data_IF_340169308131
#
_entry.id   IF_340169308131
#
_cell.length_a   1.000
_cell.length_b   1.000
_cell.length_c   1.000
_cell.angle_alpha   90.00
_cell.angle_beta   90.00
_cell.angle_gamma   90.00
#
_symmetry.space_group_name_H-M   'P 1'
#
loop_
_entity.id
_entity.type
_entity.pdbx_description
1 polymer ?
#
# COMPACT_ATOMS: atom_id res chain seq x y z
N UNK A 1 -73.23 0.64 44.25
CA UNK A 1 -71.99 1.34 43.96
C UNK A 1 -70.35 0.83 44.06
N UNK A 2 -69.53 1.03 43.39
CA UNK A 2 -69.54 1.21 41.54
C UNK A 2 -68.80 0.29 40.66
N UNK A 3 -69.41 0.33 39.89
CA UNK A 3 -69.26 0.48 38.56
C UNK A 3 -67.53 0.46 37.69
N UNK A 4 -67.41 -0.57 37.29
CA UNK A 4 -66.07 -0.48 36.13
C UNK A 4 -66.39 1.01 35.44
N UNK A 5 -65.20 1.33 34.57
CA UNK A 5 -64.26 0.51 33.48
C UNK A 5 -62.81 0.61 33.93
N UNK A 6 -61.85 0.60 33.31
CA UNK A 6 -61.65 0.71 31.74
C UNK A 6 -60.44 -0.49 31.52
N UNK A 7 -60.32 -0.97 30.26
CA UNK A 7 -59.13 -1.53 29.38
C UNK A 7 -58.57 -0.45 28.78
N UNK A 8 -57.74 -0.03 28.95
CA UNK A 8 -56.66 0.46 28.46
C UNK A 8 -55.80 0.12 27.08
N UNK A 9 -56.26 -0.46 25.87
CA UNK A 9 -55.33 -0.93 24.72
C UNK A 9 -54.90 0.31 24.43
N UNK A 10 -53.49 0.61 24.47
CA UNK A 10 -52.82 1.68 23.94
C UNK A 10 -51.65 0.73 22.62
N UNK A 11 -52.03 1.15 21.46
CA UNK A 11 -50.98 1.00 20.37
C UNK A 11 -49.31 1.19 20.76
N UNK A 12 -48.55 0.39 20.93
CA UNK A 12 -47.44 0.53 20.92
C UNK A 12 -46.63 0.86 19.16
N UNK A 13 -46.80 2.22 18.93
CA UNK A 13 -46.05 2.48 17.65
C UNK A 13 -44.71 2.17 17.91
N UNK A 14 -44.51 1.21 17.58
CA UNK A 14 -42.80 0.61 17.02
C UNK A 14 -42.24 1.41 15.95
N UNK A 15 -40.79 2.09 16.33
CA UNK A 15 -40.39 2.59 15.00
C UNK A 15 -39.72 1.82 14.20
N UNK A 16 -39.68 1.47 12.97
CA UNK A 16 -39.13 0.72 12.23
C UNK A 16 -38.07 1.48 12.32
N UNK A 17 -36.59 1.43 13.36
CA UNK A 17 -35.39 1.46 13.13
C UNK A 17 -35.46 0.70 11.90
N UNK A 18 -34.86 1.34 10.64
CA UNK A 18 -33.95 1.01 9.51
C UNK A 18 -32.83 0.87 9.87
N UNK A 19 -32.54 -0.15 10.22
CA UNK A 19 -30.94 -0.38 10.59
C UNK A 19 -30.30 -0.78 9.06
N UNK A 20 -29.96 0.32 8.27
CA UNK A 20 -29.01 0.32 7.33
C UNK A 20 -27.76 -0.28 8.16
N UNK A 21 -27.89 -1.46 7.56
CA UNK A 21 -26.74 -2.95 8.39
C UNK A 21 -25.35 -2.34 7.42
N UNK A 22 -24.65 -1.78 8.38
CA UNK A 22 -23.16 -0.87 7.77
C UNK A 22 -22.19 -2.18 7.81
N UNK A 23 -21.92 -2.48 6.29
CA UNK A 23 -21.44 -3.29 6.29
C UNK A 23 -19.73 -3.58 7.02
N UNK A 24 -19.76 -4.10 8.17
CA UNK A 24 -18.53 -4.40 8.48
C UNK A 24 -17.37 -4.33 8.05
N UNK A 25 -16.29 -3.17 7.99
CA UNK A 25 -14.75 -2.88 7.44
C UNK A 25 -13.73 -3.63 7.80
N UNK A 26 -13.06 -4.74 7.68
CA UNK A 26 -12.51 -5.44 8.80
C UNK A 26 -10.82 -4.63 7.97
N UNK A 27 -10.01 -4.16 9.19
CA UNK A 27 -8.73 -3.88 8.34
C UNK A 27 -8.09 -4.84 8.92
N UNK A 28 -7.23 -5.21 7.57
CA UNK A 28 -6.11 -5.63 7.25
C UNK A 28 -4.87 -4.91 7.01
N UNK A 29 -3.37 -5.47 7.73
CA UNK A 29 -1.89 -4.75 7.25
C UNK A 29 -1.18 -5.97 6.87
N UNK A 30 -0.48 -5.50 5.50
CA UNK A 30 0.21 -6.47 4.60
C UNK A 30 1.74 -6.90 4.99
N UNK A 31 2.51 -7.59 4.53
CA UNK A 31 4.03 -7.67 4.68
C UNK A 31 4.58 -6.90 4.15
N UNK A 32 4.30 -6.34 3.21
CA UNK A 32 4.68 -4.59 2.47
C UNK A 32 4.25 -3.89 3.07
N UNK A 33 3.76 -3.16 4.25
CA UNK A 33 3.29 -2.48 4.71
C UNK A 33 2.08 -1.67 4.42
N UNK A 34 1.26 -1.89 3.44
CA UNK A 34 0.26 -1.80 2.67
C UNK A 34 -1.11 -2.25 3.87
N UNK A 35 -2.39 -1.02 3.78
CA UNK A 35 -3.35 -1.78 4.09
C UNK A 35 -4.47 -1.75 3.46
N UNK A 36 -5.30 -2.59 3.40
CA UNK A 36 -6.61 -2.99 2.72
C UNK A 36 -8.08 -3.01 3.89
N UNK A 37 -8.96 -2.60 3.48
CA UNK A 37 -10.19 -3.44 4.61
C UNK A 37 -11.16 -4.20 3.65
N UNK A 38 -11.74 -4.84 4.06
CA UNK A 38 -12.17 -5.97 3.70
C UNK A 38 -13.40 -6.01 4.25
N UNK A 39 -14.65 -5.73 3.59
CA UNK A 39 -15.86 -6.08 3.77
C UNK A 39 -16.72 -7.40 3.30
N UNK A 40 -17.31 -8.14 4.17
CA UNK A 40 -17.64 -9.71 3.49
C UNK A 40 -19.36 -9.24 3.44
N UNK A 41 -19.68 -10.08 2.50
CA UNK A 41 -21.60 -9.94 2.15
C UNK A 41 -21.85 -10.68 1.22
N UNK A 42 -23.20 -10.81 1.44
CA UNK A 42 -23.68 -11.69 0.45
C UNK A 42 -23.98 -11.06 -0.87
N UNK A 43 -23.95 -10.98 -2.36
CA UNK A 43 -24.26 -10.91 -3.55
C UNK A 43 -25.36 -10.77 -3.62
N UNK A 44 -25.91 -10.18 -4.79
CA UNK A 44 -27.06 -10.16 -5.08
C UNK A 44 -28.33 -11.33 -5.36
N UNK A 45 -27.37 -12.29 -5.39
CA UNK A 45 -27.58 -13.71 -5.87
C UNK A 45 -27.24 -14.54 -4.72
N UNK A 46 -27.51 -14.10 -4.10
CA UNK A 46 -26.90 -14.34 -1.91
C UNK A 46 -25.50 -15.18 -1.94
N UNK A 47 -25.09 -15.52 -3.35
CA UNK A 47 -23.91 -15.96 -3.44
C UNK A 47 -22.96 -14.47 -2.50
N UNK A 48 -22.26 -15.31 -1.55
CA UNK A 48 -20.70 -14.97 -0.86
C UNK A 48 -19.61 -13.88 -1.85
N UNK A 49 -19.46 -12.92 -1.41
CA UNK A 49 -18.87 -11.63 -1.91
C UNK A 49 -17.84 -11.13 -0.95
N UNK A 50 -16.46 -10.99 -1.46
CA UNK A 50 -15.91 -10.29 -0.65
C UNK A 50 -15.14 -8.52 -1.18
N UNK A 51 -16.00 -7.23 -0.80
CA UNK A 51 -15.25 -5.76 -1.46
C UNK A 51 -13.80 -6.04 -0.61
N UNK A 52 -12.80 -5.82 -1.32
CA UNK A 52 -11.69 -4.88 -1.04
C UNK A 52 -11.67 -3.28 -1.09
N UNK A 53 -11.98 -2.61 -0.21
CA UNK A 53 -11.78 -0.94 0.05
C UNK A 53 -10.33 -1.27 0.13
N UNK A 54 -9.66 0.09 -0.93
CA UNK A 54 -8.47 0.80 -0.83
C UNK A 54 -8.71 2.41 -0.82
N UNK A 55 -7.60 3.21 -0.35
CA UNK A 55 -7.52 4.58 -0.52
C UNK A 55 -8.79 5.55 -1.68
N UNK A 56 -8.77 4.54 -2.82
CA UNK A 56 -9.43 5.84 -4.17
C UNK A 56 -10.24 4.36 -4.88
N UNK A 57 -10.40 3.15 -4.18
CA UNK A 57 -11.34 2.43 -5.22
C UNK A 57 -11.73 1.34 -3.92
N UNK A 58 -12.89 0.61 -4.21
CA UNK A 58 -13.53 -0.84 -3.55
C UNK A 58 -13.57 -1.54 -4.84
N UNK A 59 -13.27 -2.85 -4.95
CA UNK A 59 -13.21 -4.41 -5.59
C UNK A 59 -13.89 -4.75 -5.10
N UNK A 60 -15.02 -5.66 -5.62
CA UNK A 60 -15.82 -6.51 -5.63
C UNK A 60 -15.12 -7.87 -5.87
N UNK A 61 -15.22 -8.47 -5.37
CA UNK A 61 -14.55 -10.35 -5.38
C UNK A 61 -15.94 -11.54 -5.47
N UNK A 62 -16.09 -12.08 -6.30
CA UNK A 62 -16.83 -13.64 -6.03
C UNK A 62 -16.03 -14.91 -5.20
N UNK A 63 -16.77 -15.41 -4.38
CA UNK A 63 -16.59 -16.41 -3.78
C UNK A 63 -16.48 -17.76 -4.26
N UNK A 64 -14.89 -18.27 -4.93
CA UNK A 64 -15.17 -19.62 -5.24
C UNK A 64 -15.30 -20.79 -4.25
N UNK A 65 -15.98 -22.02 -4.98
CA UNK A 65 -15.68 -22.90 -3.63
C UNK A 65 -14.42 -23.90 -3.25
N UNK A 66 -13.99 -23.85 -2.79
CA UNK A 66 -12.58 -24.58 -2.10
C UNK A 66 -12.62 -25.41 -0.94
N UNK A 67 -11.43 -26.27 -0.90
CA UNK A 67 -12.08 -27.47 0.27
C UNK A 67 -10.93 -26.78 1.51
N UNK A 68 -10.44 -25.62 1.58
CA UNK A 68 -10.07 -25.24 2.79
C UNK A 68 -9.64 -23.66 2.51
N UNK A 69 -9.99 -22.43 3.51
CA UNK A 69 -10.18 -21.55 3.81
C UNK A 69 -11.15 -20.82 2.93
N UNK A 70 -11.64 -19.59 2.32
CA UNK A 70 -12.13 -19.18 1.60
C UNK A 70 -11.25 -18.30 0.25
N UNK A 71 -11.62 -18.22 -0.32
CA UNK A 71 -10.95 -18.11 -1.98
C UNK A 71 -11.99 -17.06 -2.59
N UNK A 72 -11.92 -15.94 -3.01
CA UNK A 72 -12.81 -14.72 -3.12
C UNK A 72 -11.91 -13.94 -4.81
N UNK A 73 -12.23 -14.00 -6.19
CA UNK A 73 -11.85 -13.84 -7.33
C UNK A 73 -12.48 -12.90 -8.05
N UNK A 74 -11.96 -12.10 -8.77
CA UNK A 74 -12.46 -11.15 -10.08
C UNK A 74 -11.82 -12.31 -11.14
N UNK A 75 -11.94 -10.98 -12.18
CA UNK A 75 -11.03 -11.66 -13.59
C UNK A 75 -8.84 -11.51 -13.33
N UNK A 76 -8.72 -10.81 -12.62
CA UNK A 76 -7.17 -10.45 -12.20
C UNK A 76 -7.15 -10.96 -10.83
N UNK A 77 -7.51 -10.35 -9.78
CA UNK A 77 -7.18 -10.18 -8.76
C UNK A 77 -7.74 -11.86 -7.68
N UNK A 78 -6.86 -12.03 -7.06
CA UNK A 78 -7.35 -13.27 -6.01
C UNK A 78 -7.10 -12.91 -4.20
N UNK A 79 -7.87 -13.13 -3.58
CA UNK A 79 -7.34 -13.26 -2.55
C UNK A 79 -8.27 -14.48 -1.15
N UNK A 80 -6.65 -15.21 -0.83
CA UNK A 80 -7.25 -15.98 -0.34
C UNK A 80 -7.26 -16.21 1.53
N UNK A 81 -8.60 -16.14 2.03
CA UNK A 81 -8.68 -16.06 3.51
C UNK A 81 -8.42 -17.32 3.94
N UNK A 82 -8.07 -17.34 5.72
CA UNK A 82 -7.98 -18.50 6.48
C UNK A 82 -7.65 -17.69 8.14
N UNK A 83 -8.37 -17.75 8.82
CA UNK A 83 -9.09 -17.42 9.90
C UNK A 83 -8.80 -15.59 10.27
N UNK A 84 -7.89 -15.16 10.71
CA UNK A 84 -7.39 -13.79 10.60
C UNK A 84 -6.53 -13.45 9.54
N UNK A 85 -5.73 -14.11 8.70
CA UNK A 85 -4.65 -14.48 7.93
C UNK A 85 -5.22 -14.12 6.39
N UNK A 86 -4.75 -12.77 5.75
CA UNK A 86 -5.22 -12.64 4.26
C UNK A 86 -4.13 -13.36 3.22
N UNK A 87 -4.44 -14.21 2.21
CA UNK A 87 -3.47 -13.65 1.04
C UNK A 87 -4.00 -12.78 -0.31
N UNK A 88 -3.58 -12.10 -0.59
CA UNK A 88 -3.80 -10.87 -1.79
C UNK A 88 -3.08 -11.26 -2.92
N UNK A 89 -3.87 -11.42 -4.16
CA UNK A 89 -2.83 -11.65 -5.26
C UNK A 89 -3.18 -10.66 -6.25
N UNK A 90 -2.39 -9.41 -6.81
CA UNK A 90 -2.62 -8.43 -7.32
C UNK A 90 -2.78 -8.86 -8.91
N UNK A 91 -3.25 -8.32 -9.95
CA UNK A 91 -3.48 -8.54 -11.70
C UNK A 91 -2.17 -8.08 -12.25
N UNK A 92 -1.17 -8.46 -11.12
CA UNK A 92 0.50 -8.08 -12.04
C UNK A 92 1.30 -9.36 -11.53
N UNK A 93 0.82 -10.49 -10.44
CA UNK A 93 1.22 -11.21 -9.95
C UNK A 93 1.80 -11.41 -8.05
N UNK A 94 1.35 -9.85 -7.95
CA UNK A 94 2.38 -9.31 -6.58
C UNK A 94 1.51 -10.22 -5.41
N UNK A 95 2.43 -11.18 -5.08
CA UNK A 95 1.25 -11.74 -3.56
C UNK A 95 1.60 -11.09 -1.97
N UNK A 96 0.78 -10.55 -1.43
CA UNK A 96 1.27 -9.81 -0.13
C UNK A 96 0.13 -10.50 0.98
N UNK A 97 1.21 -11.27 2.06
CA UNK A 97 0.73 -11.77 3.10
C UNK A 97 0.05 -10.37 4.10
N UNK A 98 -1.70 -10.84 4.44
CA UNK A 98 -2.21 -10.15 5.63
C UNK A 98 -2.58 -10.31 6.79
N UNK A 99 -2.59 -9.48 7.60
CA UNK A 99 -3.25 -10.15 8.94
C UNK A 99 -3.96 -9.02 9.28
N UNK A 100 -5.57 -9.70 9.72
CA UNK A 100 -6.11 -8.87 10.56
C UNK A 100 -5.80 -7.88 11.22
N UNK A 101 -6.26 -6.46 11.36
CA UNK A 101 -5.75 -5.56 12.61
C UNK A 101 -7.10 -6.39 13.55
N UNK A 102 -7.11 -6.35 14.78
CA UNK A 102 -7.57 -6.17 15.60
C UNK A 102 -8.53 -4.62 15.97
N UNK A 103 -9.39 -4.36 15.81
CA UNK A 103 -10.23 -3.08 16.40
C UNK A 103 -10.28 -3.33 17.73
N UNK A 104 -9.37 -2.83 18.29
CA UNK A 104 -8.98 -2.97 20.14
C UNK A 104 -9.27 -1.24 20.26
N UNK A 105 -10.76 -0.85 21.13
CA UNK A 105 -10.63 0.15 21.75
C UNK A 105 -9.43 0.80 22.86
N UNK A 106 -9.58 1.95 23.05
CA UNK A 106 -8.66 2.56 23.30
C UNK A 106 -8.39 2.71 24.90
N UNK A 107 -7.65 1.78 25.41
CA UNK A 107 -7.49 1.39 26.59
C UNK A 107 -5.69 0.93 26.99
N UNK A 108 -5.09 1.97 27.86
CA UNK A 108 -3.53 1.90 28.46
C UNK A 108 -3.30 0.27 28.71
N UNK A 109 -2.55 -0.12 28.05
CA UNK A 109 -1.38 -0.76 29.16
C UNK A 109 -0.01 -1.08 28.22
N UNK A 110 1.22 -1.38 29.42
CA UNK A 110 2.48 -1.03 28.97
C UNK A 110 2.59 -2.55 28.87
N UNK A 111 2.50 -2.46 27.43
CA UNK A 111 3.50 -3.95 26.66
C UNK A 111 4.23 -3.04 25.45
N UNK A 112 5.71 -3.71 25.61
CA UNK A 112 6.50 -3.10 24.54
C UNK A 112 5.98 -3.49 23.04
N UNK A 113 5.44 -1.58 22.51
CA UNK A 113 4.68 -2.18 21.50
C UNK A 113 5.48 -2.62 20.41
N UNK A 114 4.72 -3.13 19.42
CA UNK A 114 5.51 -3.28 18.23
C UNK A 114 5.72 -2.38 17.45
N UNK A 115 6.99 -1.49 17.32
CA UNK A 115 6.93 -0.01 16.89
C UNK A 115 6.28 -0.25 15.12
N UNK A 116 5.00 1.08 15.43
CA UNK A 116 3.94 1.14 14.66
C UNK A 116 4.89 2.03 13.49
N UNK A 117 5.47 0.66 12.29
CA UNK A 117 6.35 1.14 11.13
C UNK A 117 5.50 2.04 10.45
N UNK A 118 6.13 2.93 10.35
CA UNK A 118 4.82 4.37 9.91
C UNK A 118 5.46 4.60 8.77
N UNK A 119 5.33 3.88 7.82
CA UNK A 119 5.78 3.60 6.38
C UNK A 119 5.80 5.01 5.93
N UNK A 120 6.64 5.95 4.63
CA UNK A 120 6.80 7.13 4.60
C UNK A 120 6.49 6.51 2.60
N UNK A 121 5.62 6.61 2.12
CA UNK A 121 5.44 6.49 0.61
C UNK A 121 5.92 7.76 -0.01
N UNK A 122 6.68 7.52 -1.20
CA UNK A 122 7.72 7.97 -1.72
C UNK A 122 7.52 7.85 -3.34
N UNK A 123 6.84 8.75 -3.43
CA UNK A 123 6.32 8.81 -5.01
C UNK A 123 7.64 10.00 -6.06
N UNK A 124 7.59 9.58 -7.69
CA UNK A 124 7.92 10.73 -8.17
C UNK A 124 7.74 10.27 -9.59
N UNK A 125 8.86 10.93 -10.18
CA UNK A 125 9.14 10.06 -12.16
C UNK A 125 10.59 10.74 -12.21
N UNK A 126 11.34 10.02 -13.33
CA UNK A 126 12.51 9.72 -13.53
C UNK A 126 12.61 9.79 -15.37
N UNK A 127 13.21 10.98 -15.51
CA UNK A 127 13.53 11.56 -17.04
C UNK A 127 14.59 11.69 -17.67
N UNK A 128 14.88 11.57 -18.87
CA UNK A 128 16.03 12.23 -19.48
C UNK A 128 16.18 12.65 -20.53
N UNK A 129 17.32 13.42 -20.68
CA UNK A 129 17.06 13.71 -22.37
C UNK A 129 18.56 13.70 -23.21
N UNK A 130 18.67 12.32 -23.74
CA UNK A 130 19.36 11.99 -24.70
C UNK A 130 18.65 11.56 -25.92
N UNK A 131 19.48 11.44 -26.79
CA UNK A 131 19.14 10.97 -28.29
C UNK A 131 19.64 9.80 -28.35
N UNK A 132 20.20 8.93 -27.72
CA UNK A 132 19.99 7.58 -27.26
C UNK A 132 19.26 7.05 -26.89
N UNK A 133 18.31 5.82 -27.85
CA UNK A 133 17.46 4.83 -27.62
C UNK A 133 17.75 4.48 -26.05
N UNK A 134 17.26 4.08 -25.23
CA UNK A 134 17.56 2.98 -24.31
C UNK A 134 17.61 1.49 -24.88
N UNK A 135 18.41 0.96 -24.57
CA UNK A 135 18.89 -0.61 -24.65
C UNK A 135 17.33 -1.14 -23.59
N UNK A 136 16.87 -2.76 -24.30
CA UNK A 136 15.65 -2.66 -23.82
C UNK A 136 15.92 -3.72 -22.81
N UNK A 137 17.15 -4.34 -22.92
CA UNK A 137 17.65 -4.57 -21.47
C UNK A 137 18.67 -3.99 -20.51
N UNK A 138 17.51 -2.47 -20.26
CA UNK A 138 18.01 -1.82 -19.10
C UNK A 138 17.35 -2.04 -17.98
N UNK A 139 17.53 -1.56 -16.61
CA UNK A 139 16.80 -1.17 -16.02
C UNK A 139 17.12 -0.14 -14.92
N UNK A 140 16.29 0.47 -14.37
CA UNK A 140 16.38 1.76 -13.77
C UNK A 140 16.24 1.30 -12.41
N UNK A 141 17.39 1.84 -11.27
CA UNK A 141 17.86 1.52 -10.15
C UNK A 141 17.32 2.59 -9.55
N UNK A 142 16.40 3.03 -8.64
CA UNK A 142 16.34 3.74 -7.65
C UNK A 142 16.77 3.47 -5.81
N UNK A 143 17.75 4.75 -5.63
CA UNK A 143 18.43 4.18 -4.61
C UNK A 143 17.55 5.33 -3.43
N UNK A 144 17.20 4.76 -2.36
CA UNK A 144 16.57 5.86 -1.19
C UNK A 144 17.45 5.43 0.34
N UNK A 145 18.16 6.81 0.90
CA UNK A 145 19.25 6.88 0.92
C UNK A 145 18.76 7.38 2.66
N UNK A 146 19.64 7.07 3.82
CA UNK A 146 19.67 8.28 4.71
C UNK A 146 20.86 8.73 4.64
N UNK A 147 21.49 9.94 4.08
CA UNK A 147 22.56 10.71 4.14
C UNK A 147 22.39 11.65 5.32
N UNK A 148 22.27 11.99 6.52
CA UNK A 148 21.99 12.58 7.52
C UNK A 148 22.84 11.82 8.74
N UNK A 149 23.47 10.76 8.79
CA UNK A 149 24.04 9.93 9.63
C UNK A 149 25.38 10.47 9.73
N UNK A 150 25.50 11.50 10.96
CA UNK A 150 26.93 12.30 11.12
C UNK A 150 27.96 10.73 11.53
N UNK A 151 28.88 11.28 11.04
CA UNK A 151 30.34 10.28 11.03
C UNK A 151 29.67 8.71 10.20
N UNK A 152 28.77 7.93 9.69
CA UNK A 152 28.56 6.94 9.13
C UNK A 152 28.46 7.09 8.05
N UNK A 153 28.33 6.12 7.27
CA UNK A 153 28.39 5.91 5.84
C UNK A 153 26.62 5.63 5.52
N UNK A 154 26.11 6.54 4.29
CA UNK A 154 24.33 6.20 3.97
C UNK A 154 23.98 5.36 3.72
N UNK A 155 23.13 4.88 4.92
CA UNK A 155 22.10 3.82 5.16
C UNK A 155 21.05 3.61 3.77
N UNK A 156 21.39 2.99 3.10
CA UNK A 156 19.91 2.57 2.05
C UNK A 156 18.97 2.15 3.02
N UNK A 157 17.95 2.64 2.50
CA UNK A 157 16.60 2.28 3.33
C UNK A 157 15.64 1.63 2.17
N UNK A 158 15.70 1.92 0.88
CA UNK A 158 14.97 0.94 -0.04
C UNK A 158 15.94 0.79 -1.36
N UNK A 159 15.32 0.32 -1.89
CA UNK A 159 15.76 0.07 -3.07
C UNK A 159 15.13 -0.70 -4.48
N UNK A 160 14.68 0.43 -5.45
CA UNK A 160 13.87 -0.71 -6.60
C UNK A 160 14.74 -0.52 -7.87
N UNK A 161 14.29 -1.90 -8.33
CA UNK A 161 14.51 -2.13 -9.78
C UNK A 161 13.29 -2.21 -10.52
N UNK A 162 13.31 -1.47 -11.86
CA UNK A 162 12.30 -1.48 -12.76
C UNK A 162 12.89 -1.53 -13.98
N UNK A 163 12.28 -2.85 -14.42
CA UNK A 163 13.02 -3.42 -15.52
C UNK A 163 12.67 -2.28 -17.28
N UNK A 164 13.12 -1.72 -17.73
CA UNK A 164 13.04 -0.44 -18.97
C UNK A 164 12.36 -0.93 -20.16
N UNK A 165 12.86 -2.26 -20.82
CA UNK A 165 12.25 -2.53 -21.45
C UNK A 165 11.50 -2.23 -23.23
N UNK A 166 12.02 -0.83 -22.92
CA UNK A 166 11.75 -0.13 -24.29
C UNK A 166 10.75 0.90 -23.84
N UNK A 167 10.09 1.18 -22.60
CA UNK A 167 9.23 2.41 -22.22
C UNK A 167 9.67 3.74 -22.79
N UNK A 168 9.21 4.43 -22.92
CA UNK A 168 9.10 5.80 -23.04
C UNK A 168 9.58 6.43 -21.50
N UNK A 169 10.26 7.62 -21.51
CA UNK A 169 9.93 8.48 -20.20
C UNK A 169 9.34 9.67 -20.35
N UNK A 170 8.49 10.34 -19.30
CA UNK A 170 8.98 9.72 -17.96
C UNK A 170 8.69 8.35 -17.24
N UNK A 171 9.67 7.70 -16.82
CA UNK A 171 8.91 6.45 -15.81
C UNK A 171 9.21 6.68 -14.78
N UNK A 172 7.38 6.77 -14.20
CA UNK A 172 6.94 6.66 -12.96
C UNK A 172 7.43 5.69 -11.78
N UNK A 173 7.34 6.49 -10.77
CA UNK A 173 7.85 5.51 -9.19
C UNK A 173 6.99 5.68 -8.25
N UNK A 174 7.13 4.49 -7.35
CA UNK A 174 6.97 4.37 -6.10
C UNK A 174 7.63 3.35 -5.46
N UNK A 175 7.55 3.88 -4.26
CA UNK A 175 8.27 3.13 -3.07
C UNK A 175 8.50 3.43 -1.35
N UNK A 176 8.66 2.87 -0.75
CA UNK A 176 7.73 2.76 0.76
C UNK A 176 9.18 2.40 1.90
N UNK A 177 9.08 3.57 2.29
CA UNK A 177 10.36 3.29 3.63
C UNK A 177 10.01 3.10 5.21
N UNK A 178 10.34 2.39 5.97
CA UNK A 178 10.07 2.28 7.25
C UNK A 178 10.42 3.49 8.01
N UNK A 179 10.25 4.24 8.37
CA UNK A 179 10.14 5.36 9.55
C UNK A 179 11.14 4.91 10.73
N UNK A 180 11.20 3.72 11.39
CA UNK A 180 11.96 3.41 12.52
C UNK A 180 13.36 3.36 11.85
N UNK A 181 13.20 3.04 9.95
CA UNK A 181 14.90 3.40 9.92
C UNK A 181 15.13 4.98 9.40
N UNK A 182 13.85 5.96 9.61
CA UNK A 182 14.27 7.25 9.79
C UNK A 182 14.25 7.77 10.76
N UNK A 183 15.71 8.05 11.17
CA UNK A 183 15.90 9.00 12.54
C UNK A 183 15.00 10.14 12.46
N UNK A 184 15.14 10.90 14.26
CA UNK A 184 14.48 12.46 13.91
C UNK A 184 14.99 13.46 13.05
N UNK A 185 16.58 13.30 12.80
CA UNK A 185 17.38 13.98 11.81
C UNK A 185 17.83 13.87 11.01
N UNK A 186 16.97 12.33 9.76
CA UNK A 186 17.74 11.99 9.05
C UNK A 186 18.05 12.63 7.74
N UNK A 187 18.23 12.29 6.82
CA UNK A 187 18.52 13.20 5.42
C UNK A 187 18.08 12.16 4.11
N UNK A 188 16.95 12.24 4.06
CA UNK A 188 16.47 11.56 2.71
C UNK A 188 16.98 11.87 1.42
N UNK A 189 17.58 11.04 0.66
CA UNK A 189 17.90 10.94 -0.75
C UNK A 189 18.00 10.54 -1.28
N UNK A 190 17.38 10.82 -2.29
CA UNK A 190 16.68 9.92 -3.90
C UNK A 190 17.72 9.92 -4.87
N UNK A 191 18.15 8.59 -5.32
CA UNK A 191 19.02 8.62 -6.55
C UNK A 191 19.14 7.64 -7.70
N UNK A 192 18.36 7.70 -8.99
CA UNK A 192 18.11 7.16 -9.79
C UNK A 192 19.42 6.48 -11.05
N UNK A 193 19.54 5.72 -11.48
CA UNK A 193 20.46 5.24 -12.57
C UNK A 193 19.73 4.54 -13.07
N UNK A 194 20.00 4.29 -14.39
CA UNK A 194 20.16 3.32 -15.55
C UNK A 194 21.17 2.92 -15.78
N UNK A 195 20.98 1.25 -15.30
CA UNK A 195 22.18 0.18 -15.71
C UNK A 195 21.63 -0.89 -16.72
N UNK A 196 22.98 -1.60 -17.22
CA UNK A 196 22.56 -2.66 -18.38
C UNK A 196 23.66 -3.70 -17.83
N UNK A 197 22.68 -4.80 -17.51
CA UNK A 197 24.17 -5.74 -16.97
C UNK A 197 24.92 -5.30 -16.30
N UNK A 198 24.45 -4.56 -15.00
CA UNK A 198 25.74 -3.96 -14.10
C UNK A 198 26.57 -2.89 -14.37
N UNK A 199 26.42 -2.50 -15.86
CA UNK A 199 27.09 -1.53 -16.49
C UNK A 199 26.01 0.21 -15.93
N UNK A 200 26.40 0.96 -15.63
CA UNK A 200 26.29 2.39 -15.24
C UNK A 200 26.04 2.84 -16.82
N UNK A 201 24.50 3.20 -17.12
CA UNK A 201 24.36 4.02 -18.64
C UNK A 201 23.96 5.62 -18.24
N UNK A 202 22.98 5.96 -16.86
CA UNK A 202 22.65 6.98 -16.92
C UNK A 202 22.31 7.19 -15.38
N UNK A 203 22.56 8.69 -14.68
CA UNK A 203 22.76 8.86 -13.55
C UNK A 203 21.90 10.22 -12.63
N UNK A 204 21.08 10.19 -11.86
CA UNK A 204 20.50 11.54 -11.66
C UNK A 204 21.63 12.47 -10.78
N UNK A 205 21.03 13.64 -10.47
CA UNK A 205 21.54 13.99 -9.27
C UNK A 205 21.29 14.01 -8.08
N UNK A 206 21.29 14.20 -6.90
CA UNK A 206 20.20 13.69 -5.90
C UNK A 206 18.85 14.50 -5.67
N UNK A 207 18.06 13.84 -5.38
CA UNK A 207 16.98 14.45 -5.00
C UNK A 207 16.29 14.30 -3.77
N UNK A 208 15.86 15.45 -2.91
CA UNK A 208 15.63 15.27 -1.57
C UNK A 208 14.06 15.76 -1.53
N UNK A 209 13.20 14.53 -0.83
CA UNK A 209 12.15 14.74 -1.12
C UNK A 209 12.01 15.69 0.40
N UNK A 210 10.51 16.32 0.53
CA UNK A 210 10.24 17.13 1.36
C UNK A 210 9.18 16.34 2.06
N UNK A 211 9.35 16.13 2.98
CA UNK A 211 8.57 15.23 4.42
C UNK A 211 7.18 16.31 5.04
N UNK A 212 6.43 16.53 4.69
CA UNK A 212 5.20 16.90 5.00
C UNK A 212 4.49 16.24 5.86
N UNK A 213 4.22 16.51 6.87
CA UNK A 213 2.94 15.94 8.26
C UNK A 213 3.13 14.09 7.99
N UNK A 214 4.43 13.55 7.48
CA UNK A 214 4.53 12.06 7.01
C UNK A 214 4.18 11.49 5.67
N UNK A 215 3.90 12.33 4.72
CA UNK A 215 4.44 11.92 3.33
C UNK A 215 4.60 13.04 2.53
N UNK A 216 5.68 12.56 1.33
CA UNK A 216 6.60 13.13 0.79
C UNK A 216 6.07 13.67 -0.30
N UNK A 217 6.58 14.57 -0.67
CA UNK A 217 6.54 15.70 -1.93
C UNK A 217 6.84 14.62 -3.28
N UNK A 218 6.10 14.48 -4.12
CA UNK A 218 6.77 13.88 -5.31
C UNK A 218 8.47 14.22 -6.09
N UNK A 219 8.68 13.69 -6.56
CA UNK A 219 10.22 13.89 -6.98
C UNK A 219 10.10 13.80 -8.74
N UNK A 220 10.81 14.82 -9.50
CA UNK A 220 11.37 14.98 -10.88
C UNK A 220 13.03 14.48 -11.10
N UNK A 221 13.31 13.40 -10.96
CA UNK A 221 14.39 13.14 -10.94
C UNK A 221 14.94 12.92 -12.51
N UNK A 222 15.82 14.06 -12.74
CA UNK A 222 16.52 14.09 -14.38
C UNK A 222 17.86 13.40 -14.23
N UNK A 223 18.04 12.36 -15.14
CA UNK A 223 19.10 11.56 -15.10
C UNK A 223 19.82 12.08 -16.59
N UNK A 224 21.01 11.97 -16.19
CA UNK A 224 22.37 12.58 -17.47
C UNK A 224 23.31 11.25 -17.73
N UNK A 225 22.99 10.98 -18.87
CA UNK A 225 24.31 10.03 -19.37
C UNK A 225 25.38 10.13 -18.65
N UNK A 226 26.14 8.99 -18.38
CA UNK A 226 27.64 8.93 -17.84
C UNK A 226 28.40 9.20 -18.73
N UNK A 227 29.06 10.09 -18.63
CA UNK A 227 30.17 10.25 -20.17
C UNK A 227 31.17 9.06 -19.83
N UNK A 228 31.82 8.53 -21.25
CA UNK A 228 32.94 7.67 -21.23
C UNK A 228 33.98 8.15 -20.19
N UNK A 229 34.15 6.95 -19.53
CA UNK A 229 35.34 7.58 -18.19
C UNK A 229 36.68 7.52 -19.58
N UNK A 230 37.32 8.66 -19.04
CA UNK A 230 38.64 8.79 -19.96
C UNK A 230 39.36 7.37 -19.79
N UNK A 231 39.94 6.86 -19.94
CA UNK A 231 41.05 6.13 -20.00
C UNK A 231 42.42 6.38 -19.92
#
# INVERSE_FOLDING_TARGET
MKIHPIAALLLAILPLSSHAAEIERIPYTCDNGSRIEISFASGSDEQPQATLHFADEAINLRQVPVTTGALYRNETIRLHTQDEKAVFEDGKGNVRRCQRGTVAEQSSAVAHAPASSSFIDLSGQASYRSRQALPPDSQLVIRIQDTGRAGAPALTLAEQRIALSGQSVPIAFQTTIDRDLVGKKARITVIAHIERRGKLLFISDRGAPKLENGQASPLDLKLKAVGRAGR
#
